data_IF_816251752774
#
_entry.id   IF_816251752774
#
_cell.length_a   1.000
_cell.length_b   1.000
_cell.length_c   1.000
_cell.angle_alpha   90.00
_cell.angle_beta   90.00
_cell.angle_gamma   90.00
#
_symmetry.space_group_name_H-M   'P 1'
#
loop_
_entity.id
_entity.type
_entity.pdbx_description
1 polymer ?
#
# COMPACT_ATOMS: atom_id res chain seq x y z
N UNK A 1 26.43 55.02 -16.29
CA UNK A 1 25.93 53.29 -16.02
C UNK A 1 25.33 53.02 -16.73
N UNK A 2 25.41 52.03 -17.83
CA UNK A 2 24.20 51.57 -18.26
C UNK A 2 24.30 50.04 -17.35
N UNK A 3 22.69 50.05 -17.25
CA UNK A 3 22.33 48.43 -16.87
C UNK A 3 22.02 47.53 -17.87
N UNK A 4 22.91 46.64 -18.04
CA UNK A 4 23.02 45.39 -19.23
C UNK A 4 21.76 44.70 -18.19
N UNK A 5 20.36 44.33 -18.71
CA UNK A 5 19.49 43.52 -18.13
C UNK A 5 20.23 42.19 -19.57
N UNK A 6 20.53 41.04 -19.03
CA UNK A 6 20.45 39.73 -19.52
C UNK A 6 19.03 39.22 -19.39
N UNK A 7 18.78 39.19 -20.43
CA UNK A 7 17.55 38.49 -20.96
C UNK A 7 18.00 37.36 -20.77
N UNK A 8 17.18 36.14 -19.90
CA UNK A 8 17.64 34.62 -20.14
C UNK A 8 16.82 34.04 -21.34
N UNK A 9 16.81 33.64 -21.92
CA UNK A 9 16.44 33.32 -23.12
C UNK A 9 15.31 32.02 -22.21
N UNK A 10 14.48 31.90 -23.26
CA UNK A 10 13.27 30.09 -22.77
C UNK A 10 14.07 29.33 -22.73
N UNK A 11 14.09 28.33 -21.84
CA UNK A 11 14.64 27.12 -21.64
C UNK A 11 13.87 26.20 -22.93
N UNK A 12 14.55 25.46 -23.47
CA UNK A 12 14.16 24.90 -24.36
C UNK A 12 13.41 23.85 -23.49
N UNK A 13 12.46 23.88 -24.29
CA UNK A 13 10.90 22.77 -23.61
C UNK A 13 11.75 21.83 -24.07
N UNK A 14 11.82 20.91 -22.60
CA UNK A 14 12.21 19.78 -22.64
C UNK A 14 10.70 19.28 -23.17
N UNK A 15 10.83 18.05 -24.25
CA UNK A 15 9.92 17.28 -25.11
C UNK A 15 9.30 16.53 -23.23
N UNK A 16 7.84 16.89 -22.82
CA UNK A 16 7.11 16.80 -21.89
C UNK A 16 6.94 14.99 -21.97
N UNK A 17 7.38 14.44 -21.60
CA UNK A 17 7.57 13.05 -21.65
C UNK A 17 6.28 12.57 -21.07
N UNK A 18 5.37 11.61 -21.21
CA UNK A 18 4.19 11.08 -20.84
C UNK A 18 4.76 10.41 -19.70
N UNK A 19 4.56 9.97 -18.21
CA UNK A 19 4.59 9.42 -17.06
C UNK A 19 4.47 7.71 -17.10
N UNK A 20 4.02 7.46 -18.14
CA UNK A 20 3.20 6.23 -18.03
C UNK A 20 4.63 5.32 -18.15
N UNK A 21 5.87 5.33 -18.62
CA UNK A 21 6.83 4.77 -18.82
C UNK A 21 7.69 4.48 -17.65
N UNK A 22 7.17 5.80 -16.60
CA UNK A 22 8.63 5.90 -15.48
C UNK A 22 8.16 4.86 -14.42
N UNK A 23 9.44 4.58 -13.66
CA UNK A 23 8.76 3.41 -12.07
C UNK A 23 9.80 4.08 -11.35
N UNK A 24 9.37 3.50 -10.20
CA UNK A 24 10.87 4.34 -8.99
C UNK A 24 10.91 2.69 -8.73
N UNK A 25 12.28 2.23 -8.37
CA UNK A 25 13.17 1.49 -7.55
C UNK A 25 13.83 2.04 -6.35
N UNK A 26 13.01 1.24 -4.93
CA UNK A 26 13.64 1.69 -3.91
C UNK A 26 15.29 1.28 -3.64
N UNK A 27 15.79 2.20 -3.02
CA UNK A 27 17.09 2.13 -2.80
C UNK A 27 17.03 1.44 -1.14
N UNK A 28 17.21 0.67 -0.40
CA UNK A 28 16.21 0.32 1.17
C UNK A 28 17.72 0.78 1.72
N UNK A 29 19.02 0.74 1.67
CA UNK A 29 20.06 1.27 2.75
C UNK A 29 20.39 2.17 2.55
N UNK A 30 19.47 3.44 0.93
CA UNK A 30 20.12 5.00 1.04
C UNK A 30 18.86 5.36 1.34
N UNK A 31 17.75 5.12 2.16
CA UNK A 31 16.63 6.04 1.86
C UNK A 31 16.05 6.91 0.76
N UNK A 32 16.50 5.76 -0.38
CA UNK A 32 16.50 6.86 -1.49
C UNK A 32 15.22 6.05 -2.42
N UNK A 33 14.72 6.40 -3.87
CA UNK A 33 14.53 6.16 -4.78
C UNK A 33 14.92 6.52 -6.22
N UNK A 34 15.09 5.51 -6.85
CA UNK A 34 15.70 5.74 -7.81
C UNK A 34 14.31 6.12 -9.24
N UNK A 35 14.36 6.96 -9.65
CA UNK A 35 13.50 7.34 -11.08
C UNK A 35 13.76 6.46 -11.90
N UNK A 36 13.20 5.95 -12.99
CA UNK A 36 14.15 4.85 -14.17
C UNK A 36 12.98 4.70 -15.27
N UNK A 37 13.20 4.64 -16.56
CA UNK A 37 12.60 4.86 -17.74
C UNK A 37 12.93 3.32 -18.10
N UNK A 38 11.67 2.35 -18.08
CA UNK A 38 11.64 1.75 -18.68
C UNK A 38 11.59 1.00 -20.10
N UNK A 39 11.16 2.17 -20.70
CA UNK A 39 11.38 2.05 -21.95
C UNK A 39 12.88 2.47 -22.57
N UNK A 40 13.32 3.56 -21.95
CA UNK A 40 14.80 3.71 -22.82
C UNK A 40 16.11 2.66 -21.42
N UNK A 41 15.34 2.05 -20.39
CA UNK A 41 15.96 1.40 -19.71
C UNK A 41 16.83 2.10 -18.98
N UNK A 42 16.60 3.28 -18.25
CA UNK A 42 17.65 4.08 -17.94
C UNK A 42 17.19 4.87 -16.85
N UNK A 43 18.29 4.78 -15.98
CA UNK A 43 18.16 5.48 -14.51
C UNK A 43 18.13 7.26 -14.60
N UNK A 44 17.24 8.10 -14.34
CA UNK A 44 16.78 9.12 -14.52
C UNK A 44 17.45 10.38 -13.50
N UNK A 45 16.95 10.05 -12.25
CA UNK A 45 17.33 10.26 -11.05
C UNK A 45 17.15 9.40 -9.63
N UNK A 46 18.31 9.63 -8.57
CA UNK A 46 17.92 9.59 -7.73
C UNK A 46 17.25 10.33 -6.52
N UNK A 47 16.03 10.26 -5.62
CA UNK A 47 16.07 11.43 -4.91
C UNK A 47 16.30 10.72 -3.67
N UNK A 48 16.86 11.03 -2.54
CA UNK A 48 17.20 11.09 -1.50
C UNK A 48 16.13 11.93 -0.49
N UNK A 49 16.17 11.56 0.79
CA UNK A 49 15.71 12.51 1.86
C UNK A 49 14.06 11.46 2.28
N UNK A 50 13.83 10.49 1.58
CA UNK A 50 12.53 9.61 2.09
C UNK A 50 12.58 8.80 3.68
N UNK A 51 13.65 8.81 4.32
CA UNK A 51 13.65 8.46 5.76
C UNK A 51 14.28 6.89 5.49
N UNK A 52 13.69 5.96 6.43
CA UNK A 52 13.90 4.67 6.60
C UNK A 52 12.85 4.05 5.44
N UNK A 53 13.52 3.43 4.66
CA UNK A 53 13.33 2.58 3.52
C UNK A 53 13.18 1.12 3.32
N UNK A 54 14.19 0.62 4.73
CA UNK A 54 14.24 -0.41 4.99
C UNK A 54 13.39 -1.44 4.79
N UNK A 55 11.86 -1.13 4.68
CA UNK A 55 10.41 -1.87 4.17
C UNK A 55 9.70 -0.19 3.93
N UNK A 56 9.91 -0.55 2.43
CA UNK A 56 9.02 0.29 2.10
C UNK A 56 7.73 -0.27 1.00
N UNK A 57 6.73 0.57 0.83
CA UNK A 57 5.80 0.12 -0.36
C UNK A 57 5.51 1.34 -1.21
N UNK A 58 5.05 1.32 -2.23
CA UNK A 58 4.97 2.73 -2.94
C UNK A 58 3.35 2.26 -4.40
N UNK A 59 2.77 3.57 -4.06
CA UNK A 59 1.53 3.11 -4.62
C UNK A 59 1.77 5.13 -5.72
N UNK A 60 0.73 5.11 -6.76
CA UNK A 60 0.64 5.54 -8.00
C UNK A 60 -0.24 6.29 -7.75
N UNK A 61 -0.29 7.79 -8.47
CA UNK A 61 -1.66 9.07 -8.81
C UNK A 61 -2.09 8.01 -9.75
N UNK A 62 -3.35 8.15 -10.04
CA UNK A 62 -4.42 7.28 -10.79
C UNK A 62 -3.96 8.26 -12.58
N UNK A 63 -3.52 9.28 -12.56
CA UNK A 63 -2.38 10.07 -13.49
C UNK A 63 -0.93 9.87 -14.20
N UNK A 64 -0.61 9.14 -12.93
CA UNK A 64 0.89 8.30 -13.24
C UNK A 64 1.95 9.58 -12.88
N UNK A 65 1.56 10.79 -12.65
CA UNK A 65 2.74 11.79 -12.00
C UNK A 65 3.15 11.53 -10.61
N UNK A 66 2.38 10.88 -9.92
CA UNK A 66 2.97 11.35 -8.33
C UNK A 66 2.94 9.82 -7.61
N UNK A 67 3.94 9.67 -7.29
CA UNK A 67 4.27 8.78 -6.33
C UNK A 67 4.18 8.47 -4.84
N UNK A 68 3.46 7.97 -4.10
CA UNK A 68 3.14 7.71 -2.78
C UNK A 68 4.16 6.77 -2.16
N UNK A 69 5.30 7.14 -1.63
CA UNK A 69 5.80 6.58 -0.67
C UNK A 69 6.04 5.96 0.31
N UNK A 70 5.72 4.98 1.22
CA UNK A 70 5.25 4.57 2.27
C UNK A 70 6.17 3.94 3.09
N UNK A 71 7.06 5.25 4.22
CA UNK A 71 8.43 4.23 4.71
C UNK A 71 8.15 4.00 6.08
N UNK A 72 9.25 2.79 6.25
CA UNK A 72 9.16 2.12 7.56
C UNK A 72 9.04 3.32 9.17
N UNK A 73 9.91 4.54 8.65
CA UNK A 73 9.63 5.55 10.10
C UNK A 73 8.07 6.08 9.93
N UNK A 74 7.10 5.51 9.22
CA UNK A 74 6.13 6.08 9.52
C UNK A 74 5.84 7.47 8.70
N UNK A 75 6.94 7.62 7.56
CA UNK A 75 6.98 8.88 6.36
C UNK A 75 5.70 8.18 5.23
N UNK A 76 5.02 9.28 4.83
CA UNK A 76 4.48 9.86 3.79
C UNK A 76 4.61 10.51 2.96
N UNK A 77 5.53 9.94 1.88
CA UNK A 77 6.19 11.13 0.72
C UNK A 77 5.36 11.19 -0.58
N UNK A 78 4.90 12.21 -1.06
CA UNK A 78 4.81 12.06 -2.17
C UNK A 78 6.28 12.94 -3.12
N UNK A 79 6.20 11.81 -4.00
CA UNK A 79 7.32 11.96 -5.53
C UNK A 79 6.57 12.55 -6.82
N UNK A 80 7.03 14.05 -7.29
CA UNK A 80 6.63 14.20 -8.51
C UNK A 80 7.61 13.41 -9.42
N UNK A 81 7.10 12.56 -10.17
CA UNK A 81 7.77 11.97 -11.47
C UNK A 81 8.25 12.83 -12.39
N UNK A 82 7.48 13.92 -13.09
CA UNK A 82 7.89 14.67 -14.03
C UNK A 82 9.17 15.54 -13.35
N UNK A 83 9.09 15.84 -12.63
CA UNK A 83 10.00 17.12 -11.38
C UNK A 83 11.65 16.35 -10.93
N UNK A 84 11.22 15.11 -10.70
CA UNK A 84 11.94 14.06 -9.79
C UNK A 84 12.09 14.53 -8.83
N UNK A 85 11.52 14.88 -7.99
CA UNK A 85 11.96 15.34 -6.76
C UNK A 85 10.61 15.38 -5.86
N UNK A 86 11.17 15.22 -4.12
CA UNK A 86 10.11 14.93 -3.16
C UNK A 86 8.92 16.45 -3.53
N UNK A 87 7.54 16.24 -3.72
CA UNK A 87 6.82 17.22 -3.48
C UNK A 87 6.14 17.88 -2.20
N UNK A 88 6.39 16.78 -1.49
CA UNK A 88 5.79 16.61 -0.50
C UNK A 88 6.34 15.13 0.91
N UNK A 89 6.32 15.89 1.56
CA UNK A 89 6.70 14.45 2.79
C UNK A 89 6.21 15.26 4.19
N UNK A 90 5.30 14.07 4.98
CA UNK A 90 5.18 13.86 6.48
C UNK A 90 5.32 12.42 7.20
N UNK A 91 5.66 13.07 8.92
CA UNK A 91 5.80 11.83 8.94
C UNK A 91 4.60 11.45 9.85
N UNK A 92 3.60 10.76 9.54
CA UNK A 92 2.34 9.73 10.30
C UNK A 92 1.98 8.95 10.77
N UNK A 93 2.83 8.18 11.64
CA UNK A 93 3.19 7.48 12.70
C UNK A 93 4.55 7.10 12.96
N UNK A 94 4.71 6.14 14.02
CA UNK A 94 6.06 5.63 14.47
C UNK A 94 6.39 4.14 13.80
N UNK A 95 5.97 3.80 12.92
CA UNK A 95 5.94 2.95 12.10
C UNK A 95 4.84 2.18 11.43
N UNK A 96 5.38 2.06 9.92
CA UNK A 96 4.75 2.01 8.92
C UNK A 96 5.08 1.38 7.52
N UNK A 97 4.15 0.77 6.90
CA UNK A 97 4.92 -0.36 5.95
C UNK A 97 4.30 0.14 4.52
N UNK A 98 2.79 0.01 4.58
CA UNK A 98 2.57 0.54 3.08
C UNK A 98 1.21 1.52 3.38
N UNK A 99 0.59 1.38 2.05
CA UNK A 99 -0.96 1.93 1.93
C UNK A 99 -1.20 1.81 0.53
N UNK A 100 -2.71 2.88 0.48
CA UNK A 100 -3.51 2.01 -0.74
C UNK A 100 -4.05 3.81 -1.45
N UNK A 101 -4.35 4.22 -2.67
CA UNK A 101 -4.79 5.14 -2.90
C UNK A 101 -6.41 4.75 -3.15
N UNK A 102 -6.88 5.59 -3.68
CA UNK A 102 -8.62 5.52 -3.54
C UNK A 102 -8.70 5.39 -5.07
N UNK A 103 -9.63 4.71 -5.73
CA UNK A 103 -9.92 4.62 -7.10
C UNK A 103 -10.00 6.04 -7.66
N UNK A 104 -10.70 6.93 -7.71
CA UNK A 104 -10.63 8.74 -7.76
C UNK A 104 -9.70 9.26 -7.82
N UNK A 105 -8.62 8.30 -6.58
CA UNK A 105 -7.27 9.31 -6.99
C UNK A 105 -6.75 10.43 -5.43
N UNK A 106 -8.31 10.67 -4.86
CA UNK A 106 -8.49 11.81 -3.69
C UNK A 106 -7.90 11.02 -2.48
N UNK A 107 -7.76 10.03 -2.26
CA UNK A 107 -7.67 9.68 -0.58
C UNK A 107 -6.18 8.92 -0.99
N UNK A 108 -5.91 8.66 0.40
CA UNK A 108 -4.06 8.27 0.34
C UNK A 108 -4.52 7.69 1.98
N UNK A 109 -4.47 6.33 1.90
CA UNK A 109 -4.71 5.44 3.12
C UNK A 109 -3.85 4.97 3.44
N UNK A 110 -2.80 5.35 4.96
CA UNK A 110 -1.79 4.67 5.22
C UNK A 110 -2.13 3.25 6.52
N UNK A 111 -1.46 2.48 6.29
CA UNK A 111 -1.61 1.26 7.61
C UNK A 111 -0.36 1.06 8.22
N UNK A 112 -0.48 1.27 9.65
CA UNK A 112 0.38 1.64 10.45
C UNK A 112 0.69 0.07 11.70
N UNK A 113 1.97 0.00 11.63
CA UNK A 113 2.48 -1.36 13.10
C UNK A 113 1.68 -0.43 14.00
N UNK A 114 2.80 0.80 14.15
CA UNK A 114 2.37 1.80 16.01
C UNK A 114 2.24 2.90 14.98
N UNK A 115 1.52 3.61 16.23
CA UNK A 115 0.71 2.80 16.96
C UNK A 115 -0.57 2.03 16.71
N UNK A 116 -0.81 1.45 15.52
CA UNK A 116 -1.39 0.63 14.95
C UNK A 116 -2.73 1.31 14.12
N UNK A 117 -3.51 1.17 13.48
CA UNK A 117 -5.00 1.98 12.56
C UNK A 117 -4.13 2.35 11.22
N UNK A 118 -5.18 3.22 10.64
CA UNK A 118 -5.12 3.73 9.45
C UNK A 118 -5.10 5.17 9.91
N UNK A 119 -4.39 5.92 8.73
CA UNK A 119 -4.63 7.20 8.51
C UNK A 119 -5.42 7.79 6.92
N UNK A 120 -6.31 8.52 6.70
CA UNK A 120 -6.50 8.69 5.62
C UNK A 120 -5.65 10.58 5.02
N UNK A 121 -5.88 10.53 4.29
CA UNK A 121 -4.52 11.60 3.64
C UNK A 121 -5.34 12.56 2.73
N UNK A 122 -5.82 13.83 2.52
CA UNK A 122 -5.83 14.35 0.97
C UNK A 122 -4.65 13.86 0.06
N UNK A 123 -4.87 13.49 -1.40
CA UNK A 123 -3.58 12.75 -2.04
C UNK A 123 -2.94 14.19 -2.44
N UNK A 124 -3.45 14.87 -2.90
CA UNK A 124 -3.04 16.46 -3.47
C UNK A 124 -1.86 16.99 -2.32
N UNK A 125 -2.52 17.37 -1.09
CA UNK A 125 -2.28 17.85 0.07
C UNK A 125 -1.21 17.24 1.13
N UNK A 126 -1.42 16.10 1.27
CA UNK A 126 -1.08 15.23 2.25
C UNK A 126 -1.44 15.68 3.86
N UNK A 127 -2.94 16.12 3.75
CA UNK A 127 -3.71 17.20 5.08
C UNK A 127 -4.15 15.65 5.64
N UNK A 128 -4.42 15.71 7.04
CA UNK A 128 -4.90 14.39 7.49
C UNK A 128 -6.12 14.61 7.35
N UNK A 129 -6.95 13.55 7.07
CA UNK A 129 -8.76 13.81 7.01
C UNK A 129 -9.64 12.94 7.50
N UNK A 130 -8.65 11.66 8.32
CA UNK A 130 -8.94 10.94 9.43
C UNK A 130 -8.43 10.28 10.01
N UNK A 131 -8.39 9.39 11.35
CA UNK A 131 -7.34 8.71 11.72
C UNK A 131 -8.91 7.51 12.41
N UNK A 132 -8.43 6.32 12.34
CA UNK A 132 -8.96 5.05 12.55
C UNK A 132 -8.35 4.15 13.32
N UNK A 133 -8.15 4.32 14.63
CA UNK A 133 -7.82 3.29 15.63
C UNK A 133 -8.12 1.99 15.44
N UNK A 134 -6.88 1.18 15.36
CA UNK A 134 -7.12 -0.31 15.29
C UNK A 134 -8.04 -0.94 16.37
N UNK A 135 -8.59 -1.94 15.98
CA UNK A 135 -9.08 -3.16 17.37
C UNK A 135 -8.32 -3.61 18.08
N UNK A 136 -7.77 -3.75 19.83
CA UNK A 136 -7.20 -4.23 20.14
C UNK A 136 -6.77 -5.41 19.94
N UNK A 137 -5.75 -6.49 20.06
CA UNK A 137 -4.95 -7.59 20.20
C UNK A 137 -5.37 -8.06 21.47
N UNK A 138 -5.39 -9.31 21.99
CA UNK A 138 -4.98 -9.87 22.55
C UNK A 138 -4.56 -9.50 23.55
N UNK A 139 -3.39 -8.92 23.54
CA UNK A 139 -1.94 -8.29 24.28
C UNK A 139 -3.00 -6.65 25.17
N UNK A 140 -3.86 -6.55 24.27
CA UNK A 140 -4.52 -4.95 24.92
C UNK A 140 -4.51 -3.75 23.98
N UNK A 141 -2.99 -4.41 23.14
CA UNK A 141 -2.52 -3.09 22.54
C UNK A 141 -3.02 -3.29 20.91
N UNK A 142 -3.37 -1.94 20.20
CA UNK A 142 -3.97 -1.51 19.33
C UNK A 142 -3.04 -2.79 18.02
N UNK A 143 -3.82 -3.17 16.96
CA UNK A 143 -3.72 -4.37 16.16
C UNK A 143 -2.61 -3.21 15.03
N UNK A 144 -1.66 -3.99 14.67
CA UNK A 144 -0.93 -4.07 13.65
C UNK A 144 -2.05 -4.01 12.33
N UNK A 145 -1.92 -2.98 11.26
CA UNK A 145 -2.61 -3.33 10.01
C UNK A 145 -1.50 -3.52 8.95
N UNK A 146 -2.62 -4.32 8.05
CA UNK A 146 -2.01 -5.01 6.73
C UNK A 146 -2.63 -4.96 5.76
N UNK A 147 -2.26 -5.53 4.87
CA UNK A 147 -2.83 -5.74 3.62
C UNK A 147 -3.47 -4.60 3.12
N UNK A 148 -3.88 -3.45 3.43
CA UNK A 148 -4.83 -2.55 3.49
C UNK A 148 -4.62 -2.49 1.59
N UNK A 149 -5.80 -2.71 0.91
CA UNK A 149 -6.12 -2.13 -0.56
C UNK A 149 -7.38 -1.60 -0.35
N UNK A 150 -7.16 -0.67 -2.24
CA UNK A 150 -8.45 0.21 -2.63
C UNK A 150 -9.46 -1.04 -3.05
N UNK A 151 -10.65 -0.25 -2.49
CA UNK A 151 -11.75 -1.39 -3.66
C UNK A 151 -12.83 -0.29 -4.09
N UNK A 152 -14.31 -1.02 -4.68
CA UNK A 152 -14.65 -0.21 -5.85
C UNK A 152 -16.03 0.43 -4.39
N UNK A 153 -16.09 1.77 -5.02
CA UNK A 153 -17.08 2.22 -4.33
C UNK A 153 -16.72 3.35 -3.22
N UNK A 154 -15.24 4.26 -3.14
CA UNK A 154 -14.86 4.94 -2.59
C UNK A 154 -14.10 4.05 -1.30
N UNK A 155 -14.30 2.85 -1.15
CA UNK A 155 -13.36 1.80 0.17
C UNK A 155 -12.25 1.64 -0.23
N UNK A 156 -11.63 0.89 0.88
CA UNK A 156 -10.63 0.51 1.39
C UNK A 156 -10.76 -0.94 2.05
N UNK A 157 -10.12 -1.54 2.02
CA UNK A 157 -10.16 -3.02 2.82
C UNK A 157 -8.76 -3.24 3.66
N UNK A 158 -8.40 -4.02 5.00
CA UNK A 158 -7.96 -4.50 5.22
C UNK A 158 -7.80 -5.33 6.35
N UNK A 159 -6.52 -6.03 6.39
CA UNK A 159 -6.49 -6.67 7.72
C UNK A 159 -6.00 -5.93 9.04
N UNK A 160 -6.28 -6.40 10.11
CA UNK A 160 -5.94 -6.29 11.27
C UNK A 160 -5.50 -7.61 12.19
N UNK A 161 -3.71 -7.72 12.09
CA UNK A 161 -3.13 -8.34 12.31
C UNK A 161 -3.35 -9.59 13.76
N UNK A 162 -3.32 -8.58 14.43
CA UNK A 162 -3.34 -8.97 16.22
C UNK A 162 -4.50 -9.22 16.31
N UNK A 163 -5.38 -8.36 15.92
CA UNK A 163 -7.23 -8.84 16.43
C UNK A 163 -7.72 -9.37 15.31
N UNK A 164 -7.04 -10.09 14.47
CA UNK A 164 -7.96 -11.26 13.63
C UNK A 164 -8.84 -10.48 12.77
N UNK A 165 -8.79 -9.68 12.57
CA UNK A 165 -9.93 -9.11 11.96
C UNK A 165 -9.80 -8.88 10.44
N UNK A 166 -10.76 -8.45 9.84
CA UNK A 166 -10.98 -7.92 8.37
C UNK A 166 -11.99 -6.14 8.34
N UNK A 167 -11.42 -5.67 8.15
CA UNK A 167 -11.94 -4.09 8.42
C UNK A 167 -12.34 -3.70 6.31
N UNK A 168 -13.51 -3.20 6.24
CA UNK A 168 -14.15 -2.58 5.10
C UNK A 168 -14.17 -0.79 5.46
N UNK A 169 -13.59 -0.07 5.10
CA UNK A 169 -13.40 1.36 5.04
C UNK A 169 -14.66 2.12 4.04
N UNK A 170 -15.63 2.54 4.14
CA UNK A 170 -16.12 3.46 3.58
C UNK A 170 -15.41 5.07 3.69
N UNK A 171 -15.11 5.58 2.16
CA UNK A 171 -14.17 6.48 2.68
C UNK A 171 -14.95 7.52 1.95
N UNK A 172 -15.83 7.23 1.23
CA UNK A 172 -16.86 8.56 0.51
C UNK A 172 -16.91 9.71 0.91
N UNK A 173 -17.01 9.89 2.26
CA UNK A 173 -16.95 10.82 3.03
C UNK A 173 -15.32 10.93 3.45
N UNK A 174 -14.14 11.19 3.45
CA UNK A 174 -13.13 10.96 4.17
C UNK A 174 -12.78 10.97 5.55
N UNK A 175 -13.47 12.00 5.33
CA UNK A 175 -13.56 12.84 7.04
C UNK A 175 -14.64 12.62 8.28
N UNK A 176 -15.12 11.61 7.44
CA UNK A 176 -15.84 11.14 8.81
C UNK A 176 -16.29 9.61 8.20
N UNK A 177 -15.48 8.61 7.49
CA UNK A 177 -15.07 7.14 7.62
C UNK A 177 -16.18 6.33 8.17
N UNK A 178 -16.77 5.53 7.23
CA UNK A 178 -17.59 4.30 8.06
C UNK A 178 -16.80 2.99 7.90
N UNK A 179 -16.54 2.47 9.37
CA UNK A 179 -15.91 1.14 9.45
C UNK A 179 -16.78 -0.35 9.75
N UNK A 180 -16.89 -0.95 8.81
CA UNK A 180 -17.57 -1.93 8.70
C UNK A 180 -16.59 -3.26 9.30
N UNK A 181 -16.63 -3.98 10.60
CA UNK A 181 -15.82 -4.96 11.28
C UNK A 181 -16.13 -6.01 11.07
N UNK A 182 -15.59 -7.47 10.61
CA UNK A 182 -15.40 -8.66 10.66
C UNK A 182 -14.40 -9.23 10.99
N UNK A 183 -14.61 -9.57 12.98
CA UNK A 183 -13.90 -10.28 13.67
C UNK A 183 -14.12 -12.09 13.43
N UNK A 184 -13.13 -12.50 13.68
CA UNK A 184 -12.57 -13.85 13.69
C UNK A 184 -12.51 -14.44 12.81
N UNK A 185 -11.66 -13.91 11.80
CA UNK A 185 -11.87 -14.29 10.57
C UNK A 185 -10.18 -15.22 10.20
N UNK A 186 -9.39 -15.44 11.40
CA UNK A 186 -8.45 -16.46 11.68
C UNK A 186 -7.28 -15.37 11.95
N UNK A 187 -6.45 -16.43 12.09
CA UNK A 187 -5.00 -16.15 13.40
C UNK A 187 -4.09 -14.91 12.34
N UNK A 188 -3.79 -13.88 12.76
CA UNK A 188 -3.05 -13.11 12.04
C UNK A 188 -3.15 -12.66 10.53
N UNK A 189 -4.44 -12.25 10.25
CA UNK A 189 -5.12 -12.12 8.91
C UNK A 189 -3.70 -10.83 8.38
N UNK A 190 -2.81 -11.22 7.12
CA UNK A 190 -1.82 -10.42 6.79
C UNK A 190 -2.19 -9.49 5.80
N UNK A 191 -1.03 -10.05 4.50
CA UNK A 191 -1.57 -9.66 2.96
C UNK A 191 -2.56 -9.43 2.34
N UNK A 192 -3.44 -8.82 2.09
CA UNK A 192 -4.63 -8.82 1.11
C UNK A 192 -4.63 -7.91 0.20
N UNK A 193 -5.24 -8.86 -0.86
CA UNK A 193 -5.65 -8.10 -2.21
C UNK A 193 -7.23 -8.42 -2.44
N UNK A 194 -7.33 -7.37 -3.39
CA UNK A 194 -9.08 -7.32 -4.14
C UNK A 194 -8.41 -7.69 -5.59
N UNK A 195 -9.22 -8.72 -5.68
CA UNK A 195 -9.63 -9.18 -7.47
C UNK A 195 -9.83 -7.67 -8.19
N UNK A 196 -9.27 -8.20 -9.54
CA UNK A 196 -9.37 -7.09 -10.39
C UNK A 196 -11.08 -6.70 -11.06
N UNK A 197 -12.00 -7.53 -10.62
CA UNK A 197 -13.49 -7.62 -10.78
C UNK A 197 -13.76 -6.55 -9.72
N UNK A 198 -12.80 -6.13 -8.49
CA UNK A 198 -13.56 -6.01 -7.68
C UNK A 198 -14.08 -6.39 -6.60
N UNK A 199 -14.42 -7.59 -6.76
CA UNK A 199 -15.73 -8.47 -5.95
C UNK A 199 -14.58 -9.14 -4.77
N UNK A 200 -13.54 -9.56 -4.48
CA UNK A 200 -12.98 -10.20 -3.61
C UNK A 200 -12.15 -9.86 -2.46
N UNK A 201 -11.87 -9.59 -1.50
CA UNK A 201 -10.94 -9.81 -1.09
C UNK A 201 -10.27 -10.13 -0.50
N UNK A 202 -9.22 -11.32 -0.59
CA UNK A 202 -8.42 -12.72 -0.25
C UNK A 202 -7.34 -12.28 1.08
N UNK A 203 -7.12 -12.44 1.76
CA UNK A 203 -6.26 -12.18 2.66
C UNK A 203 -4.96 -13.86 3.07
N UNK A 204 -4.23 -13.49 3.65
CA UNK A 204 -3.37 -14.64 3.83
C UNK A 204 -3.55 -14.76 5.03
N UNK A 205 -2.92 -15.91 5.98
CA UNK A 205 -3.43 -15.99 7.59
C UNK A 205 -2.14 -16.76 7.99
N UNK A 206 -1.35 -15.76 8.73
CA UNK A 206 -0.03 -16.00 8.87
C UNK A 206 0.41 -16.81 10.11
N UNK A 207 -0.40 -16.93 11.09
CA UNK A 207 -0.85 -17.31 12.12
C UNK A 207 -1.31 -19.47 12.02
N UNK A 208 -1.74 -19.25 10.98
CA UNK A 208 -2.75 -20.66 10.43
C UNK A 208 -3.06 -20.96 9.30
N UNK A 209 -3.01 -21.96 8.56
CA UNK A 209 -3.39 -22.52 7.45
C UNK A 209 -4.10 -22.14 6.76
N UNK A 210 -4.65 -21.29 5.31
CA UNK A 210 -5.57 -21.25 4.71
C UNK A 210 -5.72 -19.48 4.25
N UNK A 211 -6.77 -19.43 3.79
CA UNK A 211 -6.58 -17.75 3.68
C UNK A 211 -8.05 -17.08 3.75
N UNK A 212 -8.30 -16.62 3.86
CA UNK A 212 -9.82 -15.46 4.35
C UNK A 212 -10.23 -14.96 2.81
N UNK A 213 -11.65 -14.90 2.99
CA UNK A 213 -12.63 -14.63 1.50
C UNK A 213 -13.22 -13.67 2.22
N UNK A 214 -13.55 -12.74 1.60
CA UNK A 214 -14.81 -11.93 1.64
C UNK A 214 -14.96 -11.06 0.51
N UNK A 215 -16.60 -11.13 0.06
CA UNK A 215 -17.29 -10.95 -1.00
C UNK A 215 -17.84 -9.41 -0.60
N UNK A 216 -16.90 -8.11 -1.33
CA UNK A 216 -16.86 -7.28 -1.33
C UNK A 216 -18.30 -6.40 -1.83
N UNK A 217 -19.11 -7.56 -2.39
CA UNK A 217 -20.95 -7.46 -3.27
C UNK A 217 -21.50 -7.68 -2.23
N UNK A 218 -21.08 -8.53 -1.39
CA UNK A 218 -22.36 -9.43 -0.29
C UNK A 218 -21.17 -9.62 0.95
N UNK A 219 -21.08 -7.96 1.44
CA UNK A 219 -20.73 -8.13 2.62
C UNK A 219 -21.18 -8.49 3.70
N UNK A 220 -22.79 -9.03 3.56
CA UNK A 220 -23.09 -9.10 5.12
C UNK A 220 -23.40 -10.78 4.73
N UNK A 221 -22.72 -10.95 4.00
CA UNK A 221 -22.28 -12.74 4.03
C UNK A 221 -21.11 -13.36 4.96
N UNK A 222 -20.63 -12.29 5.79
CA UNK A 222 -19.43 -12.41 6.45
C UNK A 222 -17.85 -12.94 5.52
N UNK A 223 -17.03 -13.46 6.13
CA UNK A 223 -15.57 -14.01 5.91
C UNK A 223 -15.87 -15.26 6.01
N UNK A 224 -15.28 -15.96 5.19
CA UNK A 224 -14.95 -17.37 4.85
C UNK A 224 -14.00 -18.08 4.44
N UNK A 225 -13.40 -18.91 5.33
CA UNK A 225 -12.03 -19.64 5.29
C UNK A 225 -12.35 -20.47 3.88
N UNK A 226 -10.96 -20.31 3.19
CA UNK A 226 -10.65 -21.32 1.86
C UNK A 226 -9.35 -22.13 1.86
N UNK A 227 -8.80 -22.81 1.50
CA UNK A 227 -7.35 -23.37 1.04
C UNK A 227 -7.20 -23.72 2.50
N UNK A 228 -7.91 -24.89 3.20
CA UNK A 228 -7.84 -24.90 5.08
C UNK A 228 -6.40 -25.78 5.03
N UNK A 229 -5.79 -26.32 4.14
CA UNK A 229 -4.52 -26.99 3.97
C UNK A 229 -3.38 -26.00 3.34
N UNK A 230 -3.53 -24.94 2.91
CA UNK A 230 -2.37 -24.09 1.99
C UNK A 230 -1.84 -22.98 3.15
N UNK A 231 -0.06 -23.21 2.71
CA UNK A 231 0.21 -22.43 3.32
C UNK A 231 2.11 -22.60 4.21
N UNK A 232 1.49 -23.63 5.09
CA UNK A 232 3.00 -24.12 6.18
C UNK A 232 3.64 -24.56 5.44
N UNK A 233 3.04 -25.94 4.87
CA UNK A 233 4.19 -26.89 4.25
C UNK A 233 4.58 -27.69 5.87
N UNK A 234 6.12 -28.42 5.56
CA UNK A 234 6.60 -29.29 6.96
C UNK A 234 7.63 -28.47 7.36
N UNK A 235 8.14 -27.38 6.49
CA UNK A 235 9.25 -26.96 7.06
C UNK A 235 8.89 -25.98 8.28
N UNK A 236 10.11 -25.91 9.38
CA UNK A 236 9.89 -25.21 10.71
C UNK A 236 10.10 -23.55 10.05
N UNK A 237 10.14 -23.01 9.07
CA UNK A 237 11.06 -21.86 8.58
C UNK A 237 10.48 -20.51 9.81
N UNK A 238 10.68 -19.60 10.08
CA UNK A 238 10.34 -18.65 11.17
C UNK A 238 10.05 -17.11 10.67
N UNK A 239 9.89 -17.79 9.17
CA UNK A 239 8.80 -16.02 9.28
C UNK A 239 8.16 -16.48 7.68
N UNK A 240 8.41 -17.53 7.16
CA UNK A 240 7.38 -17.75 5.74
C UNK A 240 6.48 -18.79 5.25
N UNK A 241 5.20 -18.84 6.73
CA UNK A 241 4.49 -19.76 6.93
C UNK A 241 3.21 -19.76 5.79
N UNK A 242 3.28 -18.10 4.87
CA UNK A 242 1.84 -17.66 4.85
C UNK A 242 2.43 -17.51 3.50
N UNK A 243 1.23 -17.73 2.31
CA UNK A 243 1.07 -17.09 0.77
C UNK A 243 1.44 -15.18 1.34
N UNK A 244 2.46 -14.80 0.99
CA UNK A 244 2.77 -13.35 0.46
C UNK A 244 1.77 -12.84 -0.97
N UNK A 245 0.49 -12.73 -0.45
CA UNK A 245 -0.73 -12.33 -1.08
C UNK A 245 -0.40 -10.96 -2.27
N UNK A 246 0.95 -10.14 -2.05
CA UNK A 246 1.32 -9.10 -2.76
C UNK A 246 2.42 -9.49 -3.72
N UNK A 247 2.84 -10.81 -3.66
CA UNK A 247 3.75 -11.47 -4.47
C UNK A 247 2.82 -11.88 -5.67
N UNK A 248 1.59 -12.00 -5.62
CA UNK A 248 0.74 -12.98 -6.48
C UNK A 248 0.28 -12.40 -7.73
N UNK A 249 0.31 -13.05 -8.79
CA UNK A 249 0.18 -12.70 -10.58
C UNK A 249 -1.61 -13.60 -11.06
N UNK A 250 -2.16 -12.25 -11.43
CA UNK A 250 -3.61 -13.29 -12.16
C UNK A 250 -3.29 -12.76 -13.76
N UNK A 251 -3.80 -14.24 -14.08
CA UNK A 251 -3.73 -14.48 -15.49
C UNK A 251 -4.93 -15.22 -15.93
N UNK A 252 -5.72 -14.58 -16.72
CA UNK A 252 -6.69 -15.31 -17.25
C UNK A 252 -7.81 -15.56 -16.01
N UNK A 253 -8.46 -16.77 -15.75
CA UNK A 253 -9.13 -17.10 -14.81
C UNK A 253 -8.25 -17.49 -13.38
N UNK A 254 -6.65 -17.61 -13.66
CA UNK A 254 -6.39 -18.01 -12.28
C UNK A 254 -5.54 -16.88 -11.58
N UNK A 255 -5.39 -17.77 -10.70
CA UNK A 255 -4.34 -16.66 -9.33
C UNK A 255 -2.97 -17.43 -9.05
N UNK A 256 -1.96 -17.77 -9.43
CA UNK A 256 -0.66 -17.47 -9.02
C UNK A 256 -0.14 -16.94 -7.60
N UNK A 257 0.45 -18.07 -6.80
CA UNK A 257 0.23 -17.55 -5.18
C UNK A 257 1.61 -18.06 -4.74
N UNK A 258 3.24 -17.45 -4.47
CA UNK A 258 3.82 -18.19 -3.91
C UNK A 258 3.59 -18.53 -2.16
N UNK A 259 3.86 -20.14 -2.31
CA UNK A 259 3.83 -21.00 -1.00
C UNK A 259 4.64 -21.65 -0.51
N UNK A 260 5.69 -20.31 -0.17
CA UNK A 260 7.29 -20.13 0.40
C UNK A 260 7.72 -21.54 1.28
N UNK A 261 6.48 -21.76 1.87
CA UNK A 261 6.97 -22.64 3.02
C UNK A 261 6.91 -24.44 2.18
N UNK A 262 6.56 -24.56 1.14
CA UNK A 262 6.49 -25.30 0.35
C UNK A 262 7.51 -25.30 -0.82
N UNK A 263 7.84 -24.43 -1.07
CA UNK A 263 8.42 -23.89 -2.63
C UNK A 263 7.87 -24.25 -3.72
N UNK A 264 6.48 -24.14 -3.80
CA UNK A 264 5.76 -24.21 -4.65
C UNK A 264 5.02 -22.39 -4.94
N UNK A 265 3.92 -22.71 -6.44
CA UNK A 265 3.33 -21.76 -6.87
C UNK A 265 1.88 -22.00 -6.71
#
# INVERSE_FOLDING_TARGET
LALAASFAGPLPAQDLRGTGDLGLVVERERGSVLVVDTTERAKLAAIEGLGDLSHASIVYSRDARYAFVFGRDGGLTRVDLLRQRIDRRVVQAGNSIGGAISQNGRVVAAQNYSPGGIKLFDAATLELLAELPASPGPDGKPSKVVGLADAPGGRFVASLFDAGEIWIIDASNPRVPAVRKFPGVGRQPYDGLVTPDGRWYIAGLFGEDGLALLDLWHPERGVRRILDRYGRGEEKLPVYKMPHLRGWAVAGGFAFLPAIGRNEV
#
